data_IF_852825461276
#
_entry.id   IF_852825461276
#
_cell.length_a   1.000
_cell.length_b   1.000
_cell.length_c   1.000
_cell.angle_alpha   90.00
_cell.angle_beta   90.00
_cell.angle_gamma   90.00
#
_symmetry.space_group_name_H-M   'P 1'
#
loop_
_entity.id
_entity.type
_entity.pdbx_description
1 polymer ?
#
# COMPACT_ATOMS: atom_id res chain seq x y z
N UNK A 1 6.53 -17.53 8.34
CA UNK A 1 6.43 -16.95 6.47
C UNK A 1 6.10 -16.17 6.20
N UNK A 2 5.09 -15.20 6.36
CA UNK A 2 4.93 -13.37 6.27
C UNK A 2 6.00 -12.77 7.08
N UNK A 3 6.20 -12.88 8.33
CA UNK A 3 7.42 -12.25 8.89
C UNK A 3 8.67 -12.17 8.10
N UNK A 4 8.90 -13.10 7.64
CA UNK A 4 10.40 -13.81 6.69
C UNK A 4 9.98 -12.98 5.79
N UNK A 5 9.01 -13.05 4.78
CA UNK A 5 8.74 -12.26 3.46
C UNK A 5 8.65 -10.42 4.04
N UNK A 6 7.96 -10.49 4.48
CA UNK A 6 8.56 -8.62 5.26
C UNK A 6 9.46 -8.43 5.51
N UNK A 7 10.44 -9.30 6.28
CA UNK A 7 11.62 -8.74 6.29
C UNK A 7 12.69 -8.54 5.37
N UNK A 8 12.11 -9.37 4.42
CA UNK A 8 13.28 -9.29 3.20
C UNK A 8 12.97 -8.27 2.11
N UNK A 9 11.66 -8.19 2.23
CA UNK A 9 11.45 -6.90 1.66
C UNK A 9 11.73 -5.42 1.59
N UNK A 10 11.71 -5.45 3.37
CA UNK A 10 11.90 -4.03 4.09
C UNK A 10 13.35 -3.96 4.08
N UNK A 11 13.98 -4.97 3.98
CA UNK A 11 15.90 -5.30 3.95
C UNK A 11 15.90 -4.53 2.94
N UNK A 12 15.22 -5.06 1.45
CA UNK A 12 16.07 -4.85 0.38
C UNK A 12 15.17 -3.07 -0.16
N UNK A 13 14.22 -2.62 0.69
CA UNK A 13 14.27 -1.02 0.59
C UNK A 13 14.45 -0.27 1.38
N UNK A 14 14.93 -0.43 2.78
CA UNK A 14 16.43 0.88 3.64
C UNK A 14 17.48 0.13 3.02
N UNK A 15 17.70 -1.07 2.47
CA UNK A 15 19.13 -1.88 2.60
C UNK A 15 20.34 -1.45 3.69
N UNK A 16 19.82 -1.54 4.98
CA UNK A 16 19.77 -2.02 6.30
C UNK A 16 19.19 -2.84 6.74
N UNK A 17 20.31 -4.26 7.08
CA UNK A 17 19.45 -5.50 7.99
C UNK A 17 19.22 -4.84 9.72
N UNK A 18 19.50 -3.88 10.26
CA UNK A 18 19.32 -4.04 11.55
C UNK A 18 17.68 -2.70 11.33
N UNK A 19 17.74 -1.86 10.41
CA UNK A 19 16.33 -0.94 10.43
C UNK A 19 15.26 -2.12 9.91
N UNK A 20 15.34 -3.00 8.73
CA UNK A 20 14.77 -3.64 8.36
C UNK A 20 14.20 -4.58 9.55
N UNK A 21 14.93 -5.66 9.87
CA UNK A 21 14.41 -6.16 11.43
C UNK A 21 13.83 -5.28 12.50
N UNK A 22 14.51 -4.42 12.62
CA UNK A 22 13.24 -3.31 13.80
C UNK A 22 12.19 -2.72 13.28
N UNK A 23 12.05 -2.41 11.86
CA UNK A 23 10.68 -2.22 11.40
C UNK A 23 9.76 -3.07 11.30
N UNK A 24 10.31 -4.74 10.76
CA UNK A 24 9.63 -5.91 10.62
C UNK A 24 9.12 -6.11 12.05
N UNK A 25 9.77 -6.43 13.34
CA UNK A 25 9.29 -6.27 14.13
C UNK A 25 8.26 -5.42 14.68
N UNK A 26 8.26 -4.13 14.83
CA UNK A 26 7.19 -3.09 14.67
C UNK A 26 5.80 -3.97 14.20
N UNK A 27 5.82 -4.18 12.51
CA UNK A 27 4.71 -4.13 12.10
C UNK A 27 4.29 -5.53 12.39
N UNK A 28 5.31 -6.69 12.42
CA UNK A 28 4.49 -7.63 13.60
C UNK A 28 3.87 -7.90 15.16
N UNK A 29 4.62 -6.96 15.75
CA UNK A 29 3.92 -6.39 16.91
C UNK A 29 2.28 -5.88 17.22
N UNK A 30 2.35 -4.78 15.25
CA UNK A 30 1.32 -4.26 15.59
C UNK A 30 -0.10 -5.19 14.69
N UNK A 31 0.59 -6.21 14.13
CA UNK A 31 -0.26 -7.17 13.44
C UNK A 31 -0.54 -8.57 14.47
N UNK A 32 -0.35 -8.30 14.87
CA UNK A 32 -0.51 -9.99 16.44
C UNK A 32 -2.11 -10.17 16.60
N UNK A 33 -3.16 -9.14 16.80
CA UNK A 33 -3.73 -9.32 17.07
C UNK A 33 -5.06 -9.62 15.25
N UNK A 34 -3.84 -9.66 14.20
CA UNK A 34 -4.61 -10.12 13.01
C UNK A 34 -4.21 -11.16 12.61
N UNK A 35 -2.94 -11.84 13.29
CA UNK A 35 -2.77 -13.04 13.13
C UNK A 35 -3.55 -14.11 13.42
N UNK A 36 -3.98 -14.35 12.58
CA UNK A 36 -4.79 -16.06 12.95
C UNK A 36 -5.01 -16.66 11.43
N UNK A 37 -5.12 -18.11 12.05
CA UNK A 37 -4.92 -19.38 11.30
C UNK A 37 -6.52 -19.55 10.38
N UNK A 38 -6.47 -18.35 9.91
CA UNK A 38 -6.95 -17.86 8.54
C UNK A 38 -6.89 -17.90 7.36
N UNK A 39 -7.72 -17.51 6.36
CA UNK A 39 -7.82 -17.32 5.04
C UNK A 39 -6.95 -16.30 4.52
N UNK A 40 -7.43 -15.26 5.59
CA UNK A 40 -6.51 -14.09 5.83
C UNK A 40 -5.36 -13.87 5.59
N UNK A 41 -4.24 -14.54 6.43
CA UNK A 41 -3.19 -14.72 6.50
C UNK A 41 -2.48 -15.07 4.96
N UNK A 42 -2.78 -15.97 4.12
CA UNK A 42 -2.83 -16.18 3.39
C UNK A 42 -2.83 -14.56 2.54
N UNK A 43 -3.83 -14.26 2.36
CA UNK A 43 -4.40 -12.85 1.64
C UNK A 43 -2.95 -12.06 2.08
N UNK A 44 -2.86 -11.81 3.44
CA UNK A 44 -1.37 -10.69 3.49
C UNK A 44 -0.03 -11.43 2.64
N UNK A 45 0.51 -12.52 2.64
CA UNK A 45 1.58 -12.93 2.05
C UNK A 45 1.45 -12.63 0.28
N UNK A 46 0.01 -12.68 -0.03
CA UNK A 46 -0.01 -12.67 -1.38
C UNK A 46 -0.23 -11.18 -1.67
N UNK A 47 -0.57 -10.43 -0.75
CA UNK A 47 -0.26 -8.61 -1.24
C UNK A 47 0.87 -8.18 -0.84
N UNK A 48 1.66 -9.06 0.10
CA UNK A 48 3.16 -8.24 -0.44
C UNK A 48 4.02 -8.92 -1.32
N UNK A 49 3.20 -9.97 -1.70
CA UNK A 49 3.59 -10.31 -3.09
C UNK A 49 3.69 -9.85 -3.92
N UNK A 50 2.08 -9.56 -4.07
CA UNK A 50 1.78 -8.04 -5.49
C UNK A 50 2.44 -7.23 -5.18
N UNK A 51 2.84 -6.43 -4.39
CA UNK A 51 3.62 -4.96 -3.97
C UNK A 51 5.08 -5.58 -4.57
N UNK A 52 5.40 -6.47 -4.17
CA UNK A 52 6.75 -6.83 -4.84
C UNK A 52 6.78 -7.31 -6.18
N UNK A 53 5.96 -7.62 -6.89
CA UNK A 53 6.11 -7.89 -8.53
C UNK A 53 5.74 -7.08 -8.85
N UNK A 54 4.75 -5.58 -7.97
CA UNK A 54 4.71 -4.41 -9.34
C UNK A 54 6.17 -3.65 -8.97
N UNK A 55 6.40 -3.68 -7.65
CA UNK A 55 7.98 -2.87 -7.48
C UNK A 55 8.96 -3.02 -8.32
N UNK A 56 9.61 -4.85 -8.19
CA UNK A 56 10.01 -5.38 -9.06
C UNK A 56 9.89 -5.41 -10.55
N UNK A 57 8.72 -5.45 -11.04
CA UNK A 57 8.57 -5.40 -12.67
C UNK A 57 9.05 -3.47 -12.23
N UNK A 58 8.47 -2.56 -12.04
CA UNK A 58 8.44 -1.40 -12.32
C UNK A 58 10.07 -0.86 -12.49
N UNK A 59 10.77 -1.46 -12.12
CA UNK A 59 12.32 -1.34 -11.83
C UNK A 59 13.17 -2.19 -13.13
N UNK A 60 12.90 -3.45 -12.90
CA UNK A 60 13.94 -4.40 -13.67
C UNK A 60 13.07 -4.55 -15.15
N UNK A 61 11.75 -4.71 -15.75
CA UNK A 61 10.47 -4.62 -16.70
C UNK A 61 10.59 -6.23 -16.80
N UNK A 62 11.40 -7.30 -16.07
CA UNK A 62 11.00 -8.35 -16.36
C UNK A 62 9.52 -8.90 -16.50
N UNK A 63 9.46 -9.92 -17.33
CA UNK A 63 8.23 -10.39 -17.53
C UNK A 63 7.51 -11.57 -16.71
N UNK A 64 8.36 -12.28 -16.10
CA UNK A 64 8.14 -13.26 -14.76
C UNK A 64 7.51 -12.38 -13.53
N UNK A 65 7.46 -11.40 -13.50
CA UNK A 65 6.64 -10.18 -12.49
C UNK A 65 5.42 -10.48 -12.44
N UNK A 66 4.90 -9.91 -14.39
CA UNK A 66 3.66 -10.06 -14.39
C UNK A 66 2.52 -11.25 -14.83
N UNK A 67 3.70 -12.21 -14.96
CA UNK A 67 3.28 -13.55 -14.57
C UNK A 67 2.85 -14.12 -13.51
N UNK A 68 3.72 -13.76 -12.35
CA UNK A 68 3.56 -13.76 -10.86
C UNK A 68 2.00 -12.66 -10.60
N UNK A 69 1.76 -11.89 -10.76
CA UNK A 69 0.56 -11.00 -10.55
C UNK A 69 -0.53 -11.95 -10.75
N UNK A 70 -0.67 -12.04 -12.11
CA UNK A 70 -1.64 -12.96 -12.69
C UNK A 70 -1.89 -14.40 -11.97
N UNK A 71 -0.88 -15.00 -11.43
CA UNK A 71 -0.90 -16.34 -10.41
C UNK A 71 -1.21 -15.92 -9.11
N UNK A 72 -1.10 -14.83 -8.51
CA UNK A 72 -1.52 -14.33 -7.46
C UNK A 72 -2.85 -14.24 -7.44
N UNK A 73 -2.94 -13.23 -8.54
CA UNK A 73 -4.94 -13.04 -8.89
C UNK A 73 -5.84 -14.15 -8.69
N UNK A 74 -5.53 -15.49 -9.35
CA UNK A 74 -5.87 -16.77 -9.79
C UNK A 74 -6.21 -17.08 -8.19
N UNK A 75 -4.71 -17.29 -7.58
CA UNK A 75 -4.92 -17.87 -5.87
C UNK A 75 -5.76 -17.20 -5.29
N UNK A 76 -5.73 -15.71 -5.33
CA UNK A 76 -6.46 -15.29 -4.17
C UNK A 76 -8.07 -15.16 -4.46
N UNK A 77 -8.60 -15.26 -5.61
CA UNK A 77 -9.85 -15.80 -6.08
C UNK A 77 -10.56 -17.13 -5.57
N UNK A 78 -9.77 -17.87 -5.60
CA UNK A 78 -9.69 -18.96 -5.10
C UNK A 78 -9.63 -19.22 -3.78
N UNK A 79 -8.62 -18.67 -2.62
CA UNK A 79 -8.62 -19.13 -1.62
C UNK A 79 -9.11 -17.89 -0.58
N UNK A 80 -9.29 -16.67 -1.21
CA UNK A 80 -10.33 -16.09 -0.19
C UNK A 80 -10.90 -14.24 -1.65
N UNK A 81 -12.30 -15.12 -1.90
CA UNK A 81 -12.78 -14.22 -3.20
C UNK A 81 -13.06 -12.82 -2.66
N UNK A 82 -13.35 -12.58 -1.02
CA UNK A 82 -13.69 -11.80 -0.61
C UNK A 82 -12.83 -10.65 -0.50
N UNK A 83 -12.15 -10.45 -0.68
CA UNK A 83 -10.34 -9.95 -0.48
C UNK A 83 -10.16 -9.80 -1.71
N UNK A 84 -10.41 -10.66 -3.04
CA UNK A 84 -9.26 -10.24 -4.41
C UNK A 84 -10.00 -9.13 -4.72
N UNK A 85 -11.13 -8.39 -4.27
CA UNK A 85 -11.28 -7.00 -4.90
C UNK A 85 -9.97 -6.28 -4.57
N UNK A 86 -9.47 -6.41 -4.02
CA UNK A 86 -8.25 -5.25 -2.83
C UNK A 86 -6.92 -5.17 -3.65
N UNK A 87 -6.82 -6.63 -4.52
CA UNK A 87 -6.02 -7.10 -5.08
C UNK A 87 -5.74 -5.62 -6.47
N UNK A 88 -7.03 -5.25 -6.73
CA UNK A 88 -6.87 -4.05 -8.00
C UNK A 88 -6.38 -2.66 -7.43
N UNK A 89 -6.70 -2.84 -5.81
CA UNK A 89 -6.29 -1.35 -5.17
C UNK A 89 -5.12 -1.24 -5.28
N UNK A 90 -4.55 -1.70 -4.58
CA UNK A 90 -2.70 -1.81 -5.22
C UNK A 90 -2.42 -1.80 -6.33
N UNK A 91 -2.81 -1.48 -7.51
CA UNK A 91 -2.10 -1.10 -8.54
C UNK A 91 -2.71 0.72 -9.16
N UNK A 92 -3.96 1.18 -8.34
CA UNK A 92 -4.66 2.50 -8.58
C UNK A 92 -3.66 3.29 -8.20
N UNK A 93 -2.90 3.38 -7.02
CA UNK A 93 -1.70 4.21 -6.87
C UNK A 93 -0.69 4.47 -7.83
N UNK A 94 -0.09 3.67 -8.61
CA UNK A 94 0.76 3.45 -9.63
C UNK A 94 -0.09 4.35 -11.03
N UNK A 95 -1.14 3.44 -11.42
CA UNK A 95 -1.75 4.06 -12.19
C UNK A 95 -2.01 5.74 -12.74
N UNK A 96 -2.46 5.68 -11.11
CA UNK A 96 -2.64 7.34 -10.69
C UNK A 96 -1.54 8.52 -11.04
N UNK A 97 -0.76 8.04 -10.37
CA UNK A 97 0.72 8.46 -10.46
C UNK A 97 0.98 8.56 -12.14
N UNK A 98 1.59 7.74 -13.16
CA UNK A 98 1.21 7.81 -14.30
C UNK A 98 0.31 8.38 -15.30
N UNK A 99 -1.29 8.31 -15.02
CA UNK A 99 -1.81 9.74 -15.31
C UNK A 99 -1.73 10.57 -15.06
N UNK A 100 -1.72 10.69 -13.95
CA UNK A 100 -1.32 12.85 -13.45
C UNK A 100 0.14 13.00 -14.34
N UNK A 101 0.95 11.86 -14.24
CA UNK A 101 2.43 12.26 -14.81
C UNK A 101 2.26 12.43 -16.30
N UNK A 102 1.25 12.07 -17.31
CA UNK A 102 0.76 11.67 -18.75
C UNK A 102 0.38 13.41 -18.61
N UNK A 103 -0.48 13.72 -17.89
CA UNK A 103 -1.53 15.16 -17.93
C UNK A 103 -0.57 16.27 -17.82
N UNK A 104 0.48 16.14 -16.74
CA UNK A 104 1.04 17.47 -16.75
C UNK A 104 1.97 17.39 -17.56
N UNK A 105 2.75 16.39 -18.42
CA UNK A 105 2.99 16.26 -19.97
C UNK A 105 2.43 17.46 -21.14
N UNK A 106 0.84 16.60 -20.96
CA UNK A 106 0.60 17.04 -22.21
C UNK A 106 0.04 18.59 -22.40
N UNK A 107 0.18 19.85 -21.24
CA UNK A 107 0.19 20.95 -22.00
C UNK A 107 -0.67 21.86 -22.42
N UNK A 108 -2.31 20.90 -21.91
CA UNK A 108 -3.39 21.13 -22.98
C UNK A 108 -3.74 22.08 -23.00
N UNK A 109 -3.93 23.62 -22.34
CA UNK A 109 -4.30 24.57 -22.32
C UNK A 109 -3.46 25.26 -23.41
N UNK A 110 -1.79 25.54 -23.09
CA UNK A 110 -1.42 26.24 -24.03
C UNK A 110 -1.36 25.43 -25.55
N UNK A 111 -1.60 24.25 -26.13
CA UNK A 111 -1.81 23.40 -26.95
C UNK A 111 -3.02 23.97 -27.48
N UNK A 112 -4.08 24.04 -26.81
CA UNK A 112 -5.57 23.81 -27.08
C UNK A 112 -5.12 26.14 -27.97
N UNK A 113 -4.51 26.51 -27.09
CA UNK A 113 -4.56 28.46 -27.33
C UNK A 113 -3.41 28.26 -28.77
N UNK A 114 -2.34 27.13 -28.60
CA UNK A 114 -2.14 27.11 -30.50
C UNK A 114 -2.72 26.37 -31.56
N UNK A 115 -3.42 26.02 -30.62
CA UNK A 115 -4.79 25.33 -32.64
C UNK A 115 -5.52 26.41 -32.42
N UNK A 116 -6.03 26.94 -31.39
CA UNK A 116 -6.63 28.22 -31.94
C UNK A 116 -6.62 29.74 -32.93
N UNK A 117 -5.19 29.99 -32.68
CA UNK A 117 -4.35 30.47 -33.43
C UNK A 117 -3.86 29.86 -34.31
N UNK A 118 -3.65 28.93 -34.80
CA UNK A 118 -3.70 28.37 -36.25
C UNK A 118 -4.66 28.17 -37.24
N UNK A 119 -6.15 27.80 -36.50
CA UNK A 119 -7.63 27.98 -37.35
C UNK A 119 -7.53 29.35 -37.50
N UNK A 120 -7.47 30.50 -36.56
CA UNK A 120 -7.56 32.04 -37.04
C UNK A 120 -6.13 32.32 -38.11
N UNK A 121 -5.54 32.12 -38.49
CA UNK A 121 -4.72 32.62 -39.41
C UNK A 121 -5.16 32.01 -40.67
N UNK A 122 -5.94 30.84 -40.91
CA UNK A 122 -6.18 30.12 -41.67
C UNK A 122 -7.36 30.99 -42.57
N UNK A 123 -8.33 31.48 -41.41
CA UNK A 123 -9.66 31.92 -41.66
C UNK A 123 -9.13 33.82 -41.64
N UNK A 124 -7.89 34.34 -41.67
CA UNK A 124 -7.83 35.58 -41.76
C UNK A 124 -7.94 35.71 -43.21
N UNK A 125 -8.51 36.86 -43.41
CA UNK A 125 -7.97 37.59 -45.44
C UNK A 125 -7.02 38.61 -45.57
N UNK A 126 -7.28 39.03 -44.22
CA UNK A 126 -6.50 40.32 -43.71
C UNK A 126 -5.00 40.25 -43.98
N UNK A 127 -3.82 40.57 -44.18
CA UNK A 127 -2.24 40.00 -44.47
C UNK A 127 -1.76 40.65 -43.29
N UNK A 128 -1.96 41.81 -42.72
CA UNK A 128 -1.57 42.65 -41.09
C UNK A 128 -1.89 41.58 -40.04
N UNK A 129 -3.21 40.93 -39.95
CA UNK A 129 -3.96 40.25 -38.81
C UNK A 129 -3.21 39.17 -39.18
N UNK A 130 -3.00 38.78 -39.68
CA UNK A 130 -2.26 37.02 -40.40
C UNK A 130 -0.85 37.09 -39.59
N UNK A 131 -0.13 38.42 -40.11
CA UNK A 131 1.12 38.48 -39.36
C UNK A 131 0.95 38.79 -37.83
N UNK A 132 0.09 39.66 -37.58
CA UNK A 132 -0.06 39.51 -36.08
C UNK A 132 -0.41 38.52 -35.33
N UNK A 133 -1.39 37.37 -35.60
CA UNK A 133 -1.38 36.55 -35.16
C UNK A 133 -0.48 35.26 -35.30
N UNK A 134 0.54 35.52 -36.42
CA UNK A 134 1.63 34.43 -36.55
C UNK A 134 2.64 35.04 -35.09
N UNK A 135 2.45 36.11 -34.85
CA UNK A 135 3.31 36.64 -33.93
C UNK A 135 2.83 36.18 -32.71
N UNK A 136 1.79 36.45 -32.02
CA UNK A 136 1.75 35.32 -31.50
C UNK A 136 1.55 33.71 -30.96
N UNK A 137 1.36 33.29 -32.10
CA UNK A 137 1.73 31.93 -32.29
C UNK A 137 2.82 31.79 -31.76
N UNK A 138 3.97 32.34 -32.57
CA UNK A 138 5.44 31.73 -31.99
C UNK A 138 5.68 32.48 -30.95
N UNK A 139 4.84 33.58 -29.67
CA UNK A 139 4.61 33.34 -28.60
C UNK A 139 4.37 32.51 -27.67
N UNK A 140 2.81 32.05 -27.93
CA UNK A 140 2.83 30.51 -27.90
C UNK A 140 3.28 29.12 -27.37
N UNK A 141 4.33 29.09 -28.88
CA UNK A 141 5.22 28.29 -28.91
C UNK A 141 6.41 28.38 -28.05
N UNK A 142 6.61 29.58 -27.76
CA UNK A 142 8.12 29.52 -26.92
C UNK A 142 7.27 29.55 -25.28
N UNK A 143 5.57 29.52 -25.03
CA UNK A 143 5.26 29.58 -23.71
C UNK A 143 5.26 28.09 -23.36
N UNK A 144 4.71 27.21 -24.76
CA UNK A 144 4.90 25.84 -24.27
C UNK A 144 6.29 25.11 -24.03
N UNK A 145 7.67 25.23 -24.74
CA UNK A 145 8.43 24.55 -24.53
C UNK A 145 9.23 25.35 -22.98
N UNK A 146 8.81 26.69 -22.63
CA UNK A 146 8.45 27.38 -21.30
C UNK A 146 8.32 26.31 -20.23
N UNK A 147 7.20 25.94 -20.57
CA UNK A 147 6.47 25.02 -19.28
C UNK A 147 6.72 23.39 -19.65
N UNK A 148 6.94 23.28 -20.66
CA UNK A 148 7.92 21.44 -21.00
C UNK A 148 9.39 21.41 -19.74
N UNK A 149 9.95 22.67 -20.33
CA UNK A 149 11.00 23.02 -19.00
C UNK A 149 11.19 22.95 -17.62
N UNK A 150 10.16 23.62 -17.51
CA UNK A 150 9.99 23.89 -16.31
C UNK A 150 9.21 22.47 -15.69
N UNK A 151 8.44 21.89 -16.44
CA UNK A 151 7.65 20.36 -15.90
C UNK A 151 8.63 19.48 -16.13
N UNK A 152 9.58 19.02 -16.12
CA UNK A 152 11.46 18.45 -16.56
C UNK A 152 11.50 19.16 -15.27
N UNK A 153 12.18 20.76 -14.61
CA UNK A 153 13.07 20.77 -13.45
C UNK A 153 12.40 20.71 -12.30
N UNK A 154 10.68 20.24 -12.20
CA UNK A 154 9.71 20.43 -11.66
C UNK A 154 10.26 18.42 -11.10
N UNK A 155 10.38 17.45 -12.19
CA UNK A 155 10.46 16.53 -11.81
C UNK A 155 11.79 15.85 -11.63
N UNK A 156 13.23 16.95 -11.82
CA UNK A 156 14.53 17.00 -11.55
C UNK A 156 14.24 17.29 -9.99
N UNK A 157 13.90 18.08 -9.44
CA UNK A 157 14.04 19.05 -8.14
C UNK A 157 12.47 18.44 -7.69
N UNK A 158 11.71 18.03 -7.25
CA UNK A 158 10.64 18.15 -6.33
C UNK A 158 10.68 18.62 -5.24
N UNK A 159 9.88 19.45 -4.52
CA UNK A 159 9.81 19.78 -3.09
C UNK A 159 9.75 18.78 -2.39
N UNK A 160 8.81 18.03 -1.92
CA UNK A 160 8.26 17.09 -1.30
C UNK A 160 7.42 15.90 -1.88
N UNK A 161 6.54 15.97 -3.33
CA UNK A 161 6.04 15.00 -3.92
C UNK A 161 6.62 14.59 -5.20
N UNK A 162 7.56 13.33 -5.05
CA UNK A 162 7.94 12.91 -6.46
C UNK A 162 7.24 12.62 -7.30
N UNK A 163 6.96 12.96 -8.69
CA UNK A 163 5.92 12.37 -9.41
C UNK A 163 6.87 11.77 -10.43
N UNK A 164 7.22 10.41 -11.33
CA UNK A 164 7.39 9.49 -11.74
C UNK A 164 7.02 9.15 -13.35
N UNK A 165 7.20 9.07 -14.17
CA UNK A 165 6.73 8.85 -15.50
C UNK A 165 6.83 7.51 -15.61
N UNK A 166 6.38 6.42 -15.81
CA UNK A 166 7.21 5.31 -15.76
C UNK A 166 6.23 4.45 -16.68
N UNK A 167 6.86 4.56 -17.99
CA UNK A 167 5.98 3.82 -18.88
C UNK A 167 5.88 2.54 -19.25
N UNK A 168 6.57 1.15 -18.29
CA UNK A 168 6.05 0.06 -17.43
C UNK A 168 4.83 0.19 -16.96
N UNK A 169 4.32 1.21 -16.73
CA UNK A 169 2.63 1.27 -15.78
C UNK A 169 1.81 0.51 -16.95
N UNK A 170 1.94 1.19 -18.27
CA UNK A 170 0.84 0.27 -19.23
C UNK A 170 0.96 -0.96 -19.31
N UNK A 171 1.84 -1.55 -19.24
CA UNK A 171 1.69 -3.24 -18.91
C UNK A 171 1.30 -3.47 -17.06
N UNK A 172 1.12 -2.53 -16.71
CA UNK A 172 0.55 -3.19 -16.01
C UNK A 172 -1.00 -2.79 -15.56
N UNK A 173 -1.24 -1.79 -16.50
CA UNK A 173 -2.79 -1.73 -16.45
C UNK A 173 -3.27 -2.80 -17.37
N UNK A 174 -2.73 -3.55 -18.24
CA UNK A 174 -3.23 -4.44 -19.13
C UNK A 174 -3.18 -6.00 -18.21
N UNK A 175 -2.06 -6.03 -17.80
CA UNK A 175 -2.53 -7.22 -16.65
C UNK A 175 -3.36 -7.34 -15.69
N UNK A 176 -3.78 -5.77 -15.10
CA UNK A 176 -4.78 -5.52 -14.03
C UNK A 176 -6.33 -5.90 -14.87
N UNK A 177 -6.33 -5.70 -16.47
CA UNK A 177 -7.39 -6.44 -16.99
C UNK A 177 -7.47 -7.51 -17.48
N UNK A 178 -6.25 -8.32 -17.29
CA UNK A 178 -6.00 -9.34 -17.46
C UNK A 178 -6.76 -10.22 -16.26
N UNK A 179 -5.96 -9.86 -15.04
CA UNK A 179 -6.27 -10.13 -14.04
C UNK A 179 -7.86 -10.23 -13.22
N UNK A 180 -8.83 -8.84 -14.05
CA UNK A 180 -10.26 -8.48 -13.67
C UNK A 180 -10.81 -10.03 -14.41
N UNK A 181 -10.18 -10.91 -15.26
CA UNK A 181 -11.30 -12.00 -15.73
C UNK A 181 -10.83 -13.65 -14.96
N UNK A 182 -9.86 -13.41 -14.07
CA UNK A 182 -9.34 -14.28 -13.35
C UNK A 182 -10.40 -14.23 -12.13
N UNK A 183 -11.15 -13.67 -11.72
CA UNK A 183 -11.87 -14.19 -10.85
C UNK A 183 -13.45 -15.02 -11.33
N UNK A 184 -13.24 -15.68 -13.20
CA UNK A 184 -14.28 -16.59 -13.93
C UNK A 184 -13.26 -17.53 -13.22
N UNK A 185 -11.96 -17.75 -13.18
CA UNK A 185 -11.17 -19.13 -12.81
C UNK A 185 -11.74 -19.59 -11.08
N UNK A 186 -12.08 -19.85 -11.20
CA UNK A 186 -12.66 -20.24 -9.46
C UNK A 186 -14.45 -21.32 -9.82
N UNK A 187 -14.25 -22.11 -8.93
CA UNK A 187 -15.33 -23.47 -8.90
C UNK A 187 -16.55 -22.46 -8.36
N UNK A 188 -16.55 -21.00 -7.46
CA UNK A 188 -17.58 -20.36 -6.69
C UNK A 188 -18.36 -19.64 -8.02
N UNK A 189 -18.32 -19.78 -9.34
CA UNK A 189 -18.83 -18.99 -10.22
C UNK A 189 -18.45 -17.46 -10.26
N UNK A 190 -19.41 -16.35 -10.09
CA UNK A 190 -19.81 -14.84 -9.89
C UNK A 190 -19.34 -14.49 -8.84
N UNK A 191 -18.69 -15.34 -7.66
CA UNK A 191 -18.96 -14.69 -6.58
C UNK A 191 -17.73 -13.49 -6.09
N UNK A 192 -16.37 -13.88 -6.66
CA UNK A 192 -15.61 -13.04 -6.12
C UNK A 192 -15.98 -11.61 -6.63
N UNK A 193 -17.18 -11.48 -8.08
CA UNK A 193 -17.52 -10.31 -8.67
C UNK A 193 -18.60 -9.61 -7.48
N UNK A 194 -19.38 -10.59 -6.87
CA UNK A 194 -20.79 -10.31 -6.48
C UNK A 194 -20.96 -10.32 -4.74
N UNK A 195 -19.92 -10.85 -4.24
CA UNK A 195 -19.81 -11.15 -3.36
C UNK A 195 -19.63 -9.40 -2.42
N UNK A 196 -18.86 -8.58 -2.59
CA UNK A 196 -18.55 -7.21 -1.78
C UNK A 196 -19.82 -6.60 -2.15
N UNK A 197 -20.65 -6.72 -2.97
CA UNK A 197 -21.78 -5.67 -3.42
C UNK A 197 -22.96 -6.68 -2.53
N UNK A 198 -22.88 -8.05 -2.37
CA UNK A 198 -24.12 -8.36 -1.75
C UNK A 198 -23.98 -8.40 -0.15
N UNK A 199 -22.47 -8.26 0.28
CA UNK A 199 -22.40 -8.28 1.68
C UNK A 199 -22.42 -6.89 2.14
N UNK A 200 -22.07 -5.84 0.95
CA UNK A 200 -22.56 -4.14 1.54
C UNK A 200 -24.17 -4.16 1.75
N UNK A 201 -24.60 -4.68 0.88
CA UNK A 201 -26.48 -5.00 0.85
C UNK A 201 -27.11 -5.20 2.08
N UNK A 202 -26.32 -6.24 2.58
CA UNK A 202 -26.94 -7.21 3.97
C UNK A 202 -26.46 -6.14 5.10
N UNK A 203 -27.80 -5.80 5.80
CA UNK A 203 -27.46 -5.80 7.47
C UNK A 203 -26.29 -6.30 8.51
N UNK A 204 -25.61 -7.55 7.94
CA UNK A 204 -24.42 -7.97 8.59
C UNK A 204 -23.79 -7.09 9.06
N UNK A 205 -23.52 -5.79 8.45
CA UNK A 205 -21.80 -5.09 8.40
C UNK A 205 -22.09 -4.28 9.87
N UNK A 206 -23.22 -3.97 10.33
CA UNK A 206 -23.44 -3.22 11.53
C UNK A 206 -23.34 -4.06 12.83
N UNK A 207 -23.01 -5.08 12.39
CA UNK A 207 -22.99 -6.71 14.09
C UNK A 207 -21.78 -7.06 13.77
N UNK A 208 -20.72 -6.85 12.64
CA UNK A 208 -19.80 -7.44 13.68
C UNK A 208 -18.81 -6.20 13.60
N UNK A 209 -17.75 -6.39 14.61
CA UNK A 209 -17.17 -5.55 15.23
C UNK A 209 -15.61 -4.69 14.31
N UNK A 210 -15.23 -6.04 13.54
CA UNK A 210 -14.33 -6.27 12.64
C UNK A 210 -14.82 -4.83 11.41
N UNK A 211 -16.03 -4.87 11.23
CA UNK A 211 -16.24 -4.25 9.90
C UNK A 211 -16.75 -2.34 10.28
N UNK A 212 -16.90 -2.05 11.91
CA UNK A 212 -17.02 -1.30 12.39
C UNK A 212 -15.85 0.09 11.31
N UNK A 213 -15.87 1.49 11.49
CA UNK A 213 -15.09 2.31 10.82
C UNK A 213 -14.01 2.49 11.78
N UNK A 214 -12.72 2.60 11.85
CA UNK A 214 -11.68 2.97 12.88
C UNK A 214 -12.02 4.38 13.25
N UNK A 215 -12.32 4.20 14.67
CA UNK A 215 -12.09 5.79 15.24
C UNK A 215 -10.55 5.82 15.86
N UNK A 216 -10.03 7.13 16.01
CA UNK A 216 -8.85 7.32 16.20
C UNK A 216 -8.45 7.51 17.75
N UNK A 217 -9.81 7.54 18.53
CA UNK A 217 -9.80 6.83 20.22
C UNK A 217 -9.16 5.59 20.17
N UNK A 218 -9.74 4.80 19.23
CA UNK A 218 -9.06 2.85 19.65
C UNK A 218 -8.23 2.67 19.23
N UNK A 219 -7.63 3.06 18.09
CA UNK A 219 -6.04 2.41 17.86
C UNK A 219 -4.98 3.73 17.46
N UNK A 220 -4.78 4.36 19.07
CA UNK A 220 -3.33 4.94 19.76
C UNK A 220 -2.23 4.96 18.73
N UNK A 221 -1.97 3.66 19.00
CA UNK A 221 -0.84 3.15 18.26
C UNK A 221 -0.53 3.49 16.46
N UNK A 222 -1.68 3.27 15.97
CA UNK A 222 -2.16 3.54 14.28
C UNK A 222 -1.59 5.25 14.29
N UNK A 223 -2.61 5.71 15.23
CA UNK A 223 -2.44 7.35 15.40
C UNK A 223 -1.00 8.05 15.20
N UNK A 224 -0.34 7.14 16.34
CA UNK A 224 1.40 7.29 16.77
C UNK A 224 2.36 7.14 15.10
N UNK A 225 1.47 6.14 14.59
CA UNK A 225 2.64 5.53 13.36
C UNK A 225 2.43 7.07 12.47
N UNK A 226 1.17 7.46 12.25
CA UNK A 226 0.52 8.57 11.45
C UNK A 226 1.43 10.11 11.69
N UNK A 227 1.59 10.19 12.97
CA UNK A 227 1.94 10.89 13.37
C UNK A 227 3.58 11.06 13.17
N UNK A 228 4.77 10.26 13.02
CA UNK A 228 5.68 9.45 13.05
C UNK A 228 5.70 9.96 11.67
N UNK A 229 4.73 9.46 10.40
CA UNK A 229 5.14 9.39 9.22
C UNK A 229 5.04 11.16 8.75
N UNK A 230 4.24 12.02 9.36
CA UNK A 230 4.24 13.28 9.32
C UNK A 230 4.81 13.84 10.12
N UNK A 231 5.46 13.78 10.73
CA UNK A 231 7.19 14.24 11.27
C UNK A 231 8.40 14.11 10.50
N UNK A 232 8.62 12.94 9.81
CA UNK A 232 9.62 12.88 9.35
C UNK A 232 9.31 13.63 7.93
N UNK A 233 8.33 13.40 7.48
CA UNK A 233 7.91 14.13 6.20
C UNK A 233 8.54 15.70 6.74
N UNK A 234 7.63 16.24 7.34
CA UNK A 234 7.49 17.44 8.03
C UNK A 234 9.03 18.19 8.01
N UNK A 235 9.65 17.23 8.97
CA UNK A 235 11.13 18.02 9.55
C UNK A 235 12.25 17.51 8.85
N UNK A 236 12.28 16.60 7.91
CA UNK A 236 13.21 16.19 7.17
C UNK A 236 12.65 17.00 5.68
N UNK A 237 13.88 17.11 4.79
CA UNK A 237 13.71 17.00 3.79
C UNK A 237 13.89 15.69 2.63
N UNK A 238 13.16 14.94 3.55
CA UNK A 238 13.23 13.14 2.35
C UNK A 238 11.66 13.85 1.45
N UNK A 239 11.82 12.83 0.73
CA UNK A 239 10.76 13.14 -0.73
C UNK A 239 10.27 11.80 -0.84
N UNK A 240 8.59 11.73 -0.82
CA UNK A 240 7.84 10.69 -1.09
C UNK A 240 7.20 10.60 -2.08
N UNK A 241 7.02 9.42 -2.86
CA UNK A 241 6.37 9.26 -4.60
C UNK A 241 4.85 9.56 -3.92
N UNK A 242 4.57 10.05 -5.37
CA UNK A 242 3.18 10.25 -4.92
C UNK A 242 2.51 8.55 -5.22
N UNK A 243 2.83 7.81 -6.18
CA UNK A 243 2.15 6.45 -5.75
C UNK A 243 2.19 5.96 -4.03
N UNK A 244 3.46 6.27 -3.72
CA UNK A 244 3.29 5.71 -2.25
C UNK A 244 2.49 6.84 -1.25
N UNK A 245 2.42 7.67 -1.77
CA UNK A 245 1.45 8.68 -0.47
C UNK A 245 0.48 8.35 -1.32
N UNK A 246 -0.11 8.18 -2.68
CA UNK A 246 -1.68 7.58 -2.88
C UNK A 246 -1.67 6.11 -1.99
N UNK A 247 -1.31 5.85 -1.95
CA UNK A 247 -1.32 3.77 -1.34
C UNK A 247 -1.67 4.00 -0.16
N UNK A 248 -0.84 5.07 0.86
CA UNK A 248 -1.23 5.18 1.71
C UNK A 248 -2.30 6.20 2.39
N UNK A 249 -2.41 7.57 1.66
CA UNK A 249 -4.16 7.83 1.22
C UNK A 249 -5.34 6.87 1.37
N UNK A 250 -5.07 6.04 0.32
CA UNK A 250 -6.86 5.60 -0.32
C UNK A 250 -6.51 3.67 0.95
N UNK A 251 -5.32 3.51 1.49
CA UNK A 251 -5.85 2.27 2.71
C UNK A 251 -6.12 3.01 3.41
N UNK A 252 -5.52 4.38 4.43
CA UNK A 252 -6.28 5.22 5.18
C UNK A 252 -7.29 5.28 5.39
N UNK A 253 -8.01 5.59 4.11
CA UNK A 253 -9.48 5.75 4.09
C UNK A 253 -10.37 4.59 4.14
N UNK A 254 -9.95 3.69 3.80
CA UNK A 254 -10.48 2.28 3.45
C UNK A 254 -10.47 2.27 5.31
N UNK A 255 -9.36 2.38 5.88
CA UNK A 255 -9.88 1.79 7.11
C UNK A 255 -10.52 2.60 8.27
N UNK A 256 -11.02 4.15 7.51
CA UNK A 256 -12.03 5.00 8.39
C UNK A 256 -13.33 3.97 7.92
N UNK A 257 -13.79 2.89 6.35
CA UNK A 257 -14.83 2.31 6.54
C UNK A 257 -14.73 1.48 7.37
N UNK A 258 -13.19 0.73 7.10
CA UNK A 258 -13.68 -0.70 7.90
C UNK A 258 -12.21 -0.86 8.76
N UNK A 259 -12.18 -1.36 10.11
CA UNK A 259 -10.91 -1.71 11.09
C UNK A 259 -9.99 -3.10 10.71
N UNK A 260 -11.14 -3.85 9.91
CA UNK A 260 -10.33 -4.78 8.99
C UNK A 260 -9.35 -4.49 8.43
N UNK A 261 -8.89 -3.57 7.64
CA UNK A 261 -8.35 -3.11 7.06
C UNK A 261 -7.04 -2.46 7.53
N UNK A 262 -6.77 -2.09 8.83
CA UNK A 262 -5.75 -1.73 9.45
C UNK A 262 -4.44 -2.59 9.13
N UNK A 263 -4.23 -4.01 8.74
CA UNK A 263 -3.55 -4.63 8.88
C UNK A 263 -2.97 -4.89 8.00
N UNK A 264 -3.62 -4.26 6.40
CA UNK A 264 -2.97 -4.07 5.08
C UNK A 264 -1.97 -2.42 5.27
N UNK A 265 -2.81 -2.02 6.20
CA UNK A 265 -2.27 -0.67 6.32
C UNK A 265 -0.86 -0.45 7.24
N UNK A 266 -0.48 -1.63 8.29
CA UNK A 266 0.78 -1.60 8.68
C UNK A 266 1.56 -2.18 8.01
N UNK A 267 1.28 -3.36 6.96
CA UNK A 267 2.23 -3.47 6.13
C UNK A 267 2.64 -2.92 5.21
N UNK A 268 1.83 -1.62 4.85
CA UNK A 268 2.07 -0.66 3.81
C UNK A 268 2.88 0.01 4.01
N UNK A 269 2.20 0.78 5.38
CA UNK A 269 3.13 1.80 6.64
C UNK A 269 4.75 0.99 6.36
N UNK A 270 4.85 -0.07 6.67
CA UNK A 270 5.85 -0.82 6.95
C UNK A 270 7.02 0.06 5.73
N UNK A 271 6.47 -0.87 4.36
CA UNK A 271 7.15 -0.48 3.31
C UNK A 271 7.44 0.97 2.85
N UNK A 272 6.89 1.79 3.10
CA UNK A 272 6.88 3.16 2.95
C UNK A 272 8.00 3.76 3.74
N UNK A 273 7.47 3.41 5.26
CA UNK A 273 8.70 4.16 6.20
C UNK A 273 9.85 3.02 6.11
N UNK A 274 10.23 2.42 5.17
CA UNK A 274 11.58 1.45 4.81
C UNK A 274 12.35 2.56 3.90
N UNK A 275 10.91 2.72 2.89
CA UNK A 275 11.73 3.72 1.61
C UNK A 275 12.08 5.14 2.09
N UNK A 276 11.35 5.51 3.03
CA UNK A 276 11.32 6.70 3.50
C UNK A 276 13.00 7.04 4.34
N UNK A 277 13.08 5.96 5.34
CA UNK A 277 14.23 5.70 6.12
C UNK A 277 15.50 5.89 4.91
N UNK A 278 15.59 5.19 3.76
CA UNK A 278 16.64 4.83 2.95
C UNK A 278 17.38 5.82 2.28
N UNK A 279 16.54 6.94 1.84
CA UNK A 279 16.26 8.05 1.86
C UNK A 279 16.47 9.20 2.42
N UNK A 280 16.10 9.43 3.52
CA UNK A 280 16.97 9.97 5.00
C UNK A 280 18.13 9.30 5.61
N UNK A 281 18.45 8.18 5.62
CA UNK A 281 20.02 8.06 5.29
C UNK A 281 20.82 8.15 4.01
N UNK A 282 20.40 8.36 3.06
CA UNK A 282 20.91 8.65 1.82
C UNK A 282 21.88 10.02 1.67
N UNK A 283 20.82 10.77 2.23
CA UNK A 283 20.53 12.46 2.04
C UNK A 283 22.09 12.47 2.94
N UNK A 284 21.35 12.23 4.42
CA UNK A 284 22.07 12.67 5.83
C UNK A 284 23.41 11.67 6.19
N UNK A 285 23.52 10.95 5.76
CA UNK A 285 24.60 9.57 5.65
C UNK A 285 25.91 10.45 4.88
N UNK A 286 26.44 11.67 4.81
CA UNK A 286 27.52 11.76 3.58
C UNK A 286 28.83 12.48 4.40
N UNK A 287 29.02 12.15 6.09
CA UNK A 287 29.93 11.79 6.47
C UNK A 287 29.90 11.49 8.20
N UNK A 288 29.25 11.32 8.64
CA UNK A 288 29.39 11.43 10.50
C UNK A 288 28.14 9.90 10.73
N UNK A 289 26.91 9.66 9.87
CA UNK A 289 26.15 8.62 9.57
C UNK A 289 26.87 7.05 9.71
N UNK A 290 27.51 7.40 9.13
CA UNK A 290 28.72 5.77 8.91
C UNK A 290 29.07 5.52 10.26
N UNK A 291 29.39 6.10 11.02
CA UNK A 291 30.09 6.23 12.15
C UNK A 291 29.05 5.53 13.19
N UNK A 292 27.42 6.25 12.71
CA UNK A 292 26.08 6.05 14.01
C UNK A 292 25.75 4.74 13.45
N UNK A 293 25.93 4.43 12.11
CA UNK A 293 25.66 3.44 11.52
C UNK A 293 26.39 1.36 12.01
N UNK A 294 27.40 2.17 12.07
CA UNK A 294 28.77 1.41 11.96
C UNK A 294 28.65 1.00 13.59
N UNK A 295 28.33 2.24 14.21
CA UNK A 295 28.50 1.97 16.05
C UNK A 295 27.50 1.12 16.08
N UNK A 296 25.93 1.08 15.19
CA UNK A 296 25.25 0.57 15.98
C UNK A 296 25.04 -1.34 14.95
N UNK A 297 26.26 -1.66 14.20
CA UNK A 297 26.72 -2.77 13.77
C UNK A 297 27.73 -3.56 14.27
N UNK A 298 28.50 -2.38 15.52
CA UNK A 298 29.44 -3.21 16.27
C UNK A 298 28.84 -4.18 17.54
N UNK A 299 30.26 -4.42 18.39
CA UNK A 299 29.56 -5.55 19.01
C UNK A 299 28.56 -4.73 19.92
N UNK A 300 28.73 -3.57 20.53
CA UNK A 300 28.14 -2.75 21.27
C UNK A 300 26.62 -2.73 20.76
N UNK A 301 26.14 -2.13 20.10
CA UNK A 301 25.14 -1.81 19.46
C UNK A 301 24.30 -3.58 18.96
N UNK A 302 25.15 -4.54 18.64
CA UNK A 302 24.53 -5.74 18.61
C UNK A 302 24.22 -6.35 19.60
N UNK A 303 24.72 -6.12 21.03
CA UNK A 303 24.31 -6.18 22.58
C UNK A 303 22.79 -5.56 22.72
N UNK A 304 23.47 -4.48 22.00
CA UNK A 304 21.82 -3.21 22.81
C UNK A 304 20.75 -3.71 22.30
N UNK A 305 20.78 -4.30 20.78
CA UNK A 305 19.69 -4.49 19.71
C UNK A 305 19.16 -5.91 20.84
N UNK A 306 20.21 -6.93 20.52
CA UNK A 306 19.88 -7.75 21.92
C UNK A 306 18.47 -7.77 22.81
N UNK A 307 19.17 -6.76 23.83
CA UNK A 307 18.74 -6.44 24.81
C UNK A 307 17.43 -5.78 24.69
N UNK A 308 17.31 -4.98 23.71
CA UNK A 308 16.08 -4.35 23.14
C UNK A 308 15.06 -5.53 23.15
N UNK A 309 15.68 -6.35 21.81
CA UNK A 309 14.32 -7.61 21.95
C UNK A 309 14.20 -8.91 22.74
N UNK A 310 14.89 -8.89 23.42
CA UNK A 310 14.80 -9.41 24.86
C UNK A 310 13.34 -8.29 25.77
N UNK A 311 13.77 -7.51 25.92
CA UNK A 311 13.35 -6.63 26.78
C UNK A 311 11.81 -6.36 26.29
N UNK A 312 11.58 -6.31 24.93
CA UNK A 312 10.31 -6.36 23.99
C UNK A 312 9.41 -7.78 24.16
N UNK A 313 10.86 -8.83 23.78
CA UNK A 313 9.85 -10.27 23.90
C UNK A 313 9.24 -10.35 25.46
N UNK A 314 10.18 -10.23 26.19
CA UNK A 314 9.50 -10.31 27.57
C UNK A 314 7.84 -9.61 28.19
N UNK A 315 8.12 -8.02 28.09
CA UNK A 315 7.03 -7.40 27.97
C UNK A 315 5.64 -7.87 27.40
N UNK A 316 6.20 -8.47 26.20
CA UNK A 316 4.95 -9.05 25.14
C UNK A 316 4.60 -10.81 25.47
N UNK A 317 5.56 -11.64 26.05
CA UNK A 317 5.29 -13.04 25.70
C UNK A 317 4.89 -13.12 27.49
N UNK A 318 5.47 -12.26 28.21
CA UNK A 318 4.93 -12.25 29.40
C UNK A 318 3.78 -12.52 29.82
N UNK A 319 2.51 -11.34 29.71
CA UNK A 319 1.21 -11.93 29.51
C UNK A 319 0.97 -12.73 29.53
N UNK A 320 1.26 -13.15 28.23
CA UNK A 320 0.54 -14.59 27.51
C UNK A 320 1.04 -15.99 27.83
N UNK A 321 2.38 -15.84 28.98
CA UNK A 321 2.84 -17.05 29.32
C UNK A 321 2.08 -17.32 30.00
N UNK A 322 1.73 -18.50 30.54
CA UNK A 322 0.61 -19.39 31.44
C UNK A 322 -0.84 -19.54 30.64
N UNK A 323 -1.25 -18.72 29.54
CA UNK A 323 -2.33 -18.50 29.37
C UNK A 323 -2.91 -19.68 28.29
N UNK A 324 -4.25 -20.35 28.71
CA UNK A 324 -4.32 -21.37 27.99
C UNK A 324 -4.84 -21.02 26.30
N UNK A 325 -4.40 -21.92 25.82
CA UNK A 325 -4.30 -22.02 24.13
C UNK A 325 -5.81 -21.48 23.62
N UNK A 326 -6.97 -22.22 24.40
CA UNK A 326 -8.17 -21.70 24.14
C UNK A 326 -8.34 -20.47 25.29
N UNK A 327 -8.44 -19.42 25.03
CA UNK A 327 -9.27 -18.29 26.19
C UNK A 327 -10.54 -18.40 26.20
N UNK A 328 -10.54 -19.40 27.85
CA UNK A 328 -12.04 -19.89 28.40
C UNK A 328 -12.56 -18.40 28.59
N UNK A 329 -12.32 -17.15 28.80
CA UNK A 329 -12.88 -15.93 29.22
C UNK A 329 -13.96 -15.69 27.83
N UNK A 330 -13.26 -15.73 26.81
CA UNK A 330 -13.92 -15.46 25.25
C UNK A 330 -14.00 -16.44 24.72
N UNK A 331 -14.59 -17.85 24.80
CA UNK A 331 -15.20 -18.85 24.78
C UNK A 331 -16.02 -19.55 25.61
N UNK A 332 -16.87 -19.93 25.31
CA UNK A 332 -17.78 -20.88 26.19
C UNK A 332 -17.38 -21.93 26.17
N UNK A 333 -15.77 -22.37 26.63
CA UNK A 333 -15.42 -23.72 26.83
C UNK A 333 -16.38 -25.12 27.52
N UNK A 334 -16.80 -24.29 28.87
CA UNK A 334 -17.34 -25.18 29.67
C UNK A 334 -18.95 -25.67 29.52
N UNK A 335 -19.55 -24.69 28.35
CA UNK A 335 -20.59 -25.22 27.79
C UNK A 335 -20.52 -26.04 26.43
N UNK A 336 -19.54 -25.86 25.77
CA UNK A 336 -19.23 -26.46 24.68
C UNK A 336 -18.96 -28.01 25.51
N UNK A 337 -18.16 -28.19 26.75
CA UNK A 337 -17.81 -29.19 27.36
C UNK A 337 -19.40 -30.10 27.64
N UNK A 338 -20.15 -29.09 28.30
CA UNK A 338 -21.42 -29.75 28.82
C UNK A 338 -22.29 -30.41 27.55
N UNK A 339 -22.57 -29.40 26.25
CA UNK A 339 -22.66 -29.73 25.46
C UNK A 339 -22.60 -31.39 24.54
N UNK A 340 -20.73 -31.29 25.03
CA UNK A 340 -20.82 -32.61 24.41
C UNK A 340 -20.80 -34.19 25.12
N UNK A 341 -21.24 -33.21 26.27
CA UNK A 341 -20.89 -35.12 27.32
C UNK A 341 -22.29 -34.89 28.04
N UNK A 342 -23.32 -34.46 27.55
CA UNK A 342 -25.13 -34.25 27.85
C UNK A 342 -25.76 -34.06 27.04
N UNK A 343 -25.60 -34.05 25.44
CA UNK A 343 -26.57 -34.37 25.02
C UNK A 343 -26.24 -34.86 23.38
N UNK A 344 -27.19 -35.04 22.57
CA UNK A 344 -27.07 -35.83 21.19
C UNK A 344 -26.52 -34.42 20.48
N UNK A 345 -25.09 -34.43 20.57
CA UNK A 345 -25.14 -33.32 19.29
C UNK A 345 -25.51 -33.86 17.75
N UNK A 346 -25.48 -34.93 17.59
CA UNK A 346 -25.67 -35.43 15.33
C UNK A 346 -26.80 -35.25 15.48
N UNK A 347 -28.14 -34.50 15.95
CA UNK A 347 -29.21 -34.18 15.52
C UNK A 347 -29.32 -33.04 16.16
N UNK A 348 -28.51 -31.85 16.79
CA UNK A 348 -29.15 -30.75 17.39
C UNK A 348 -28.00 -29.88 16.40
N UNK A 349 -29.42 -28.61 16.38
CA UNK A 349 -28.71 -27.47 15.75
C UNK A 349 -28.45 -26.64 17.35
N UNK A 350 -27.41 -25.48 16.86
CA UNK A 350 -27.14 -24.90 18.17
C UNK A 350 -27.34 -23.24 17.51
N UNK A 351 -28.16 -22.61 18.05
CA UNK A 351 -28.12 -21.12 17.58
C UNK A 351 -26.92 -20.72 18.81
N UNK A 352 -26.13 -19.91 18.51
CA UNK A 352 -24.87 -19.12 18.88
C UNK A 352 -24.64 -17.68 18.40
N UNK A 353 -24.84 -16.73 19.03
CA UNK A 353 -24.28 -15.80 18.57
C UNK A 353 -22.88 -15.11 17.82
N UNK A 354 -23.16 -14.80 16.60
CA UNK A 354 -22.00 -14.36 15.79
C UNK A 354 -20.97 -12.93 16.33
N UNK A 355 -20.29 -13.20 17.41
CA UNK A 355 -18.63 -12.17 17.95
C UNK A 355 -17.74 -11.92 17.31
#
# INVERSE_FOLDING_TARGET
>A
TLTVLMYQVMKKLCKNRLVAFLLTLGAVYLLQDFIAARAQLVSYILFVLTILCIENFLVNKKKRYLIGLIAISIILANVHCAVWPFFFVLFLPYVAEYIIACIADMHILVKAQIIGSRIKIKFFKNEEKQKREETILQNKKQKLEKAKQATEKLRAHPFKIQVTKNKAVKWLILVMIICAFTGLLTPIGDTPYTYLIKTMQGNTMDSISEHLPLTLYDDKLTMFVFVMFLAILIFTDTKIQLSDLFMLGGITYMCFMSRRQVSLLIIICGFILAKLIAKLAEKYDRKEKKKMLEAMTTILGKLLTLALVMLISIVVFKPKAGQHFINSSAYPVEAADYILENLDVENMRIYNEYN
#
